data_IF_015457758096
#
_entry.id   IF_015457758096
#
_cell.length_a   1.000
_cell.length_b   1.000
_cell.length_c   1.000
_cell.angle_alpha   90.00
_cell.angle_beta   90.00
_cell.angle_gamma   90.00
#
_symmetry.space_group_name_H-M   'P 1'
#
loop_
_entity.id
_entity.type
_entity.pdbx_description
1 polymer ?
#
# COMPACT_ATOMS: atom_id res chain seq x y z
N UNK A 1 -5.73 17.26 -9.62
CA UNK A 1 -5.43 15.31 -9.42
C UNK A 1 -4.92 15.42 -8.27
N UNK A 2 -5.65 14.70 -7.16
CA UNK A 2 -5.48 14.58 -5.73
C UNK A 2 -4.13 13.45 -6.08
N UNK A 3 -2.62 14.05 -5.85
CA UNK A 3 -1.81 13.34 -5.34
C UNK A 3 -1.85 12.47 -3.89
N UNK A 4 -2.49 11.64 -3.65
CA UNK A 4 -2.66 10.99 -2.44
C UNK A 4 -0.90 10.55 -2.36
N UNK A 5 -0.34 10.95 -1.14
CA UNK A 5 1.05 10.33 -0.96
C UNK A 5 1.16 8.79 -1.00
N UNK A 6 2.60 8.45 -1.13
CA UNK A 6 2.57 6.75 -1.45
C UNK A 6 2.53 6.50 0.39
N UNK A 7 1.67 5.33 0.68
CA UNK A 7 1.48 4.97 2.20
C UNK A 7 2.07 3.38 1.93
N UNK A 8 2.53 3.28 3.61
CA UNK A 8 2.95 1.70 3.92
C UNK A 8 2.13 0.65 4.15
N UNK A 9 2.09 -0.61 3.98
CA UNK A 9 1.25 -1.22 4.70
C UNK A 9 0.62 -1.04 5.98
N UNK A 10 1.68 -0.98 7.04
CA UNK A 10 1.20 -0.24 8.51
C UNK A 10 0.57 0.92 8.30
N UNK A 11 0.45 1.91 7.63
CA UNK A 11 0.19 2.97 7.78
C UNK A 11 -1.03 3.15 7.01
N UNK A 12 -1.60 2.30 5.86
CA UNK A 12 -2.64 1.80 5.98
C UNK A 12 -3.66 1.10 6.92
N UNK A 13 -3.23 0.16 7.51
CA UNK A 13 -3.82 -0.94 8.75
C UNK A 13 -4.51 -0.11 9.48
N UNK A 14 -3.57 1.37 10.16
CA UNK A 14 -3.52 1.88 11.26
C UNK A 14 -4.47 2.61 10.92
N UNK A 15 -4.78 3.32 9.91
CA UNK A 15 -5.91 4.16 9.14
C UNK A 15 -7.03 3.44 9.37
N UNK A 16 -7.16 2.48 9.18
CA UNK A 16 -8.98 1.85 8.79
C UNK A 16 -8.99 1.01 9.65
N UNK A 17 -7.76 0.82 10.99
CA UNK A 17 -7.85 -0.49 11.74
C UNK A 17 -8.41 -1.45 11.28
N UNK A 18 -7.66 -2.25 10.94
CA UNK A 18 -7.37 -3.70 10.22
C UNK A 18 -6.26 -4.11 10.62
N UNK A 19 -6.03 -5.55 10.57
CA UNK A 19 -4.63 -6.10 10.54
C UNK A 19 -3.83 -5.89 9.53
N UNK A 20 -2.60 -6.00 9.42
CA UNK A 20 -1.53 -5.21 8.66
C UNK A 20 -1.47 -6.89 8.08
N UNK A 21 -1.66 -8.07 7.71
CA UNK A 21 -1.66 -9.21 7.34
C UNK A 21 -2.74 -8.91 6.28
N UNK A 22 -4.23 -8.42 6.57
CA UNK A 22 -5.45 -8.12 5.39
C UNK A 22 -5.14 -7.53 4.43
N UNK A 23 -4.48 -6.36 4.94
CA UNK A 23 -3.27 -5.48 3.82
C UNK A 23 -3.09 -5.80 3.18
N UNK A 24 -2.01 -6.27 3.77
CA UNK A 24 -1.09 -6.88 2.59
C UNK A 24 -1.45 -7.85 1.31
N UNK A 25 -2.54 -8.51 2.06
CA UNK A 25 -3.42 -9.50 0.68
C UNK A 25 -4.11 -9.00 -0.18
N UNK A 26 -4.62 -7.79 0.22
CA UNK A 26 -5.49 -6.91 -0.71
C UNK A 26 -4.37 -5.91 -1.48
N UNK A 27 -3.56 -5.18 -1.11
CA UNK A 27 -2.59 -4.60 -1.44
C UNK A 27 -2.11 -5.63 -2.45
N UNK A 28 -1.70 -6.73 -2.35
CA UNK A 28 -1.14 -8.27 -3.54
C UNK A 28 -1.68 -8.34 -4.32
N UNK A 29 -3.23 -8.55 -3.94
CA UNK A 29 -4.55 -8.38 -5.01
C UNK A 29 -4.21 -6.98 -6.11
N UNK A 30 -4.54 -6.15 -5.50
CA UNK A 30 -4.54 -4.92 -6.43
C UNK A 30 -3.32 -4.66 -7.02
N UNK A 31 -2.26 -5.17 -6.88
CA UNK A 31 -0.75 -5.03 -7.61
C UNK A 31 -0.90 -6.05 -8.61
N UNK A 32 -1.69 -7.15 -9.06
CA UNK A 32 -1.24 -8.18 -9.62
C UNK A 32 -3.01 -7.45 -10.89
N UNK A 33 -3.59 -6.49 -10.12
CA UNK A 33 -4.56 -6.01 -11.12
C UNK A 33 -3.96 -4.81 -12.03
N UNK A 34 -2.63 -4.22 -11.57
CA UNK A 34 -2.29 -3.37 -12.36
C UNK A 34 -2.85 -1.73 -11.80
N UNK A 35 -3.42 -1.81 -10.52
CA UNK A 35 -3.84 -0.60 -9.72
C UNK A 35 -3.10 0.23 -9.14
N UNK A 36 -1.91 -0.28 -8.63
CA UNK A 36 -0.95 0.17 -7.94
C UNK A 36 0.11 -0.77 -8.07
N UNK A 37 1.33 0.40 -7.70
CA UNK A 37 2.66 -0.34 -7.83
C UNK A 37 3.79 -0.12 -6.61
N UNK A 38 4.89 -0.97 -5.90
CA UNK A 38 5.67 0.18 -5.26
C UNK A 38 6.38 1.29 -5.91
N UNK A 39 6.24 2.15 -5.04
CA UNK A 39 6.93 3.56 -5.37
C UNK A 39 8.27 3.63 -5.39
N UNK A 40 8.38 3.16 -3.40
CA UNK A 40 9.86 3.07 -2.95
C UNK A 40 9.60 2.11 -1.90
N UNK A 41 11.20 1.50 -1.25
CA UNK A 41 11.02 1.03 -0.28
C UNK A 41 11.73 1.58 0.63
N UNK A 42 11.27 1.49 1.73
CA UNK A 42 12.22 2.54 3.01
C UNK A 42 12.15 1.32 4.28
N UNK A 43 13.56 1.31 4.80
CA UNK A 43 14.01 0.36 5.95
C UNK A 43 13.22 -1.22 5.81
N UNK A 44 13.55 -1.67 4.58
CA UNK A 44 12.56 -3.32 4.01
C UNK A 44 10.82 -2.92 3.96
N UNK A 45 10.55 -1.42 4.12
CA UNK A 45 8.94 -1.46 3.79
C UNK A 45 8.51 -0.51 2.67
N UNK A 46 8.14 -1.28 1.83
CA UNK A 46 7.48 -1.11 0.41
C UNK A 46 6.15 0.06 0.61
N UNK A 47 5.90 1.33 -0.29
CA UNK A 47 5.55 2.37 -0.20
C UNK A 47 4.77 2.50 -1.48
N UNK A 48 3.29 1.79 -1.59
CA UNK A 48 2.39 2.15 -2.36
C UNK A 48 1.88 3.47 -3.04
N UNK A 49 1.58 3.43 -4.31
CA UNK A 49 1.46 4.28 -5.27
C UNK A 49 0.21 3.99 -5.95
N UNK A 50 -0.73 4.77 -6.14
CA UNK A 50 -1.98 4.60 -7.37
C UNK A 50 -1.12 4.62 -9.35
N UNK A 51 -1.40 4.27 -10.31
CA UNK A 51 -0.93 3.96 -11.53
C UNK A 51 -1.62 5.25 -12.18
#
# INVERSE_FOLDING_TARGET
CLKEKPQSCTDIADKIEVPSALVLSHLSYLRRKNIIDVDRVKERVPYYKII
#
